data_IF_365770279968
#
_entry.id   IF_365770279968
#
_cell.length_a   1.000
_cell.length_b   1.000
_cell.length_c   1.000
_cell.angle_alpha   90.00
_cell.angle_beta   90.00
_cell.angle_gamma   90.00
#
_symmetry.space_group_name_H-M   'P 1'
#
loop_
_entity.id
_entity.type
_entity.pdbx_description
1 polymer ?
#
# COMPACT_ATOMS: atom_id res chain seq x y z
N UNK A 1 -0.86 20.60 -12.96
CA UNK A 1 -0.01 19.36 -13.08
C UNK A 1 1.10 19.91 -12.11
N UNK A 2 0.88 19.15 -10.92
CA UNK A 2 2.14 19.21 -9.96
C UNK A 2 3.34 18.47 -10.72
N UNK A 3 4.06 19.26 -10.75
CA UNK A 3 5.52 18.64 -11.31
C UNK A 3 6.38 18.05 -10.17
N UNK A 4 6.56 16.69 -10.69
CA UNK A 4 7.15 15.61 -9.49
C UNK A 4 8.29 15.66 -9.20
N UNK A 5 8.74 16.65 -9.60
CA UNK A 5 10.33 17.67 -9.13
C UNK A 5 9.91 18.36 -7.56
N UNK A 6 8.29 18.63 -7.67
CA UNK A 6 8.27 19.22 -6.27
C UNK A 6 7.26 18.66 -5.30
N UNK A 7 7.28 17.33 -5.07
CA UNK A 7 6.60 16.35 -4.45
C UNK A 7 7.73 15.44 -3.31
N UNK A 8 7.81 15.78 -1.52
CA UNK A 8 8.13 14.73 -1.53
C UNK A 8 7.70 13.40 -1.31
N UNK A 9 8.47 12.56 -1.83
CA UNK A 9 8.13 11.01 -2.20
C UNK A 9 8.20 10.35 -0.71
N UNK A 10 8.43 11.02 0.36
CA UNK A 10 8.18 10.64 1.57
C UNK A 10 6.83 10.54 1.92
N UNK A 11 6.29 11.64 1.66
CA UNK A 11 5.06 12.05 2.15
C UNK A 11 3.63 12.57 1.72
N UNK A 12 4.42 12.40 -0.01
CA UNK A 12 3.33 12.97 -0.97
C UNK A 12 2.87 14.46 -0.78
N UNK A 13 3.33 15.65 0.07
CA UNK A 13 3.20 16.42 0.43
C UNK A 13 4.00 17.63 -0.83
N UNK A 14 3.90 18.71 -1.18
CA UNK A 14 4.73 19.93 -2.11
C UNK A 14 6.06 20.10 -1.11
N UNK A 15 6.67 20.17 -1.57
CA UNK A 15 8.02 20.84 -1.05
C UNK A 15 8.64 22.34 -1.50
N UNK A 16 8.76 22.85 -0.88
CA UNK A 16 9.23 24.66 -1.07
C UNK A 16 10.83 24.51 -1.39
N UNK A 17 11.70 23.48 -1.11
CA UNK A 17 13.16 23.61 -1.51
C UNK A 17 13.09 22.44 -2.04
N UNK A 18 14.44 21.93 -2.65
CA UNK A 18 15.29 21.02 -3.09
C UNK A 18 15.99 20.37 -1.97
N UNK A 19 15.94 20.80 -0.39
CA UNK A 19 16.69 19.40 0.78
C UNK A 19 15.55 19.06 0.58
N UNK A 20 16.22 18.43 2.39
CA UNK A 20 14.82 17.57 2.84
C UNK A 20 13.46 17.92 3.37
N UNK A 21 12.55 17.37 3.09
CA UNK A 21 10.98 17.84 3.62
C UNK A 21 10.99 18.64 5.02
N UNK A 22 10.25 19.55 4.81
CA UNK A 22 10.46 20.26 6.01
C UNK A 22 9.12 19.59 6.51
N UNK A 23 7.83 19.06 6.45
CA UNK A 23 6.67 18.33 6.78
C UNK A 23 7.50 16.87 7.90
N UNK A 24 8.13 16.31 6.53
CA UNK A 24 8.81 14.79 7.47
C UNK A 24 10.00 14.37 7.11
N UNK A 25 10.73 15.16 6.70
CA UNK A 25 12.29 15.06 6.77
C UNK A 25 13.45 14.15 5.91
N UNK A 26 11.48 13.76 4.83
CA UNK A 26 12.67 12.82 3.90
C UNK A 26 13.54 13.53 2.78
N UNK A 27 14.45 12.89 2.49
CA UNK A 27 15.20 12.91 1.00
C UNK A 27 14.93 12.52 -0.02
N UNK A 28 14.52 12.99 -1.01
CA UNK A 28 14.08 12.43 -2.50
C UNK A 28 15.33 11.61 -2.77
N UNK A 29 16.36 12.02 -2.26
CA UNK A 29 18.16 11.35 -2.65
C UNK A 29 18.24 9.99 -1.90
N UNK A 30 16.98 10.14 -0.69
CA UNK A 30 17.46 8.74 0.23
C UNK A 30 17.59 7.30 -0.59
N UNK A 31 18.78 6.46 0.37
CA UNK A 31 18.72 5.11 -0.22
C UNK A 31 17.56 4.34 0.12
N UNK A 32 17.17 3.42 -1.05
CA UNK A 32 15.75 2.54 -1.11
C UNK A 32 16.79 1.15 -1.06
N UNK A 33 15.52 0.25 -0.52
CA UNK A 33 15.99 -1.09 -0.53
C UNK A 33 15.99 -1.52 -2.33
N UNK A 34 16.68 -2.04 -2.79
CA UNK A 34 17.00 -2.37 -4.00
C UNK A 34 15.67 -3.33 -4.78
N UNK A 35 15.45 -4.54 -3.88
CA UNK A 35 14.12 -4.98 -4.20
C UNK A 35 13.29 -4.43 -4.78
N UNK A 36 12.65 -3.20 -4.05
CA UNK A 36 11.35 -2.88 -4.11
C UNK A 36 11.66 -1.41 -5.39
N UNK A 37 10.45 -1.03 -5.37
CA UNK A 37 10.03 0.30 -6.33
C UNK A 37 10.89 1.15 -5.75
N UNK A 38 11.72 2.08 -6.80
CA UNK A 38 12.77 2.93 -6.74
C UNK A 38 11.28 4.17 -6.17
N UNK A 39 11.24 5.20 -5.74
CA UNK A 39 10.75 6.48 -5.44
C UNK A 39 10.79 7.32 -6.11
N UNK A 40 9.55 7.69 -6.70
CA UNK A 40 9.19 8.73 -8.41
C UNK A 40 9.26 7.74 -9.37
N UNK A 41 8.88 6.64 -9.41
CA UNK A 41 8.29 5.48 -10.31
C UNK A 41 6.68 5.77 -10.16
N UNK A 42 6.41 5.86 -11.77
CA UNK A 42 5.45 5.95 -12.45
C UNK A 42 5.17 4.90 -12.58
N UNK A 43 3.46 4.58 -12.29
CA UNK A 43 2.56 3.44 -12.79
C UNK A 43 1.22 3.82 -13.16
N UNK A 44 0.74 3.16 -14.13
CA UNK A 44 -0.25 3.43 -15.01
C UNK A 44 -0.60 4.89 -15.85
N UNK A 45 0.34 5.56 -15.78
CA UNK A 45 1.00 7.20 -16.42
C UNK A 45 -0.49 7.75 -15.32
N UNK A 46 -0.29 7.52 -14.09
CA UNK A 46 -1.41 8.41 -12.68
C UNK A 46 -0.64 8.40 -11.92
N UNK A 47 -0.38 6.91 -10.82
CA UNK A 47 0.31 6.99 -9.94
C UNK A 47 2.10 7.08 -9.22
N UNK A 48 2.50 7.92 -9.05
CA UNK A 48 3.42 8.21 -8.61
C UNK A 48 3.91 7.26 -7.44
N UNK A 49 4.44 6.26 -7.18
CA UNK A 49 5.24 5.22 -6.21
C UNK A 49 6.61 6.21 -5.13
N UNK A 50 6.03 6.49 -4.43
CA UNK A 50 7.01 7.28 -3.37
C UNK A 50 7.53 6.31 -2.61
N UNK A 51 7.90 6.33 -1.10
CA UNK A 51 8.52 5.51 -0.02
C UNK A 51 7.94 4.50 0.15
N UNK A 52 8.89 3.06 0.13
CA UNK A 52 8.51 2.06 0.89
C UNK A 52 7.79 2.34 2.60
N UNK A 53 6.49 1.71 2.61
CA UNK A 53 5.77 1.98 4.16
C UNK A 53 5.94 0.70 4.92
N UNK A 54 5.53 -0.39 4.18
CA UNK A 54 5.69 -1.73 4.90
C UNK A 54 5.66 -3.08 3.53
N UNK A 55 6.22 -4.16 4.13
CA UNK A 55 6.44 -5.52 3.12
C UNK A 55 6.46 -6.69 4.14
N UNK A 56 5.83 -7.85 3.90
CA UNK A 56 5.45 -9.14 3.58
C UNK A 56 5.99 -9.85 2.97
N UNK A 57 5.30 -11.22 3.39
CA UNK A 57 5.66 -12.24 2.06
C UNK A 57 4.63 -12.49 1.13
N UNK A 58 3.43 -11.56 0.37
CA UNK A 58 2.88 -11.50 0.06
C UNK A 58 3.44 -9.81 -0.88
N UNK A 59 4.13 -9.17 -0.09
CA UNK A 59 4.46 -7.44 -1.48
C UNK A 59 5.06 -6.81 -0.39
N UNK A 60 4.15 -5.59 -1.08
CA UNK A 60 5.07 -4.35 -0.67
C UNK A 60 3.84 -3.14 -0.51
N UNK A 61 3.98 -2.65 0.06
CA UNK A 61 2.92 -1.13 0.36
C UNK A 61 3.98 0.31 0.43
N UNK A 62 3.41 1.09 -0.55
CA UNK A 62 4.23 2.11 -0.63
C UNK A 62 3.24 3.27 -0.64
N UNK A 63 3.36 4.71 0.00
CA UNK A 63 3.32 5.82 -0.08
C UNK A 63 2.84 6.20 -1.74
N UNK A 64 1.76 6.86 -2.12
CA UNK A 64 1.56 6.74 -3.84
C UNK A 64 0.86 8.22 -3.77
N UNK A 65 0.77 8.99 -4.99
CA UNK A 65 0.01 10.41 -5.81
C UNK A 65 -0.75 9.45 -6.48
N UNK A 66 -1.77 10.07 -6.58
CA UNK A 66 -2.99 10.66 -7.85
C UNK A 66 -2.61 11.42 -8.90
N UNK A 67 -1.61 11.75 -9.61
CA UNK A 67 -1.50 12.79 -10.49
C UNK A 67 -3.11 13.63 -10.72
N UNK A 68 -3.95 12.49 -11.05
CA UNK A 68 -5.11 13.00 -11.87
C UNK A 68 -6.54 13.79 -10.96
N UNK A 69 -6.56 12.85 -9.57
CA UNK A 69 -6.93 13.84 -8.29
C UNK A 69 -6.59 14.78 -7.79
N UNK A 70 -4.89 14.51 -7.32
CA UNK A 70 -4.09 15.48 -6.98
C UNK A 70 -4.09 14.74 -5.49
N UNK A 71 -4.29 13.80 -5.12
CA UNK A 71 -4.54 13.42 -3.82
C UNK A 71 -3.34 11.97 -3.65
N UNK A 72 -3.20 11.62 -2.01
CA UNK A 72 -2.13 10.79 -1.57
C UNK A 72 -3.33 9.39 -1.89
N UNK A 73 -2.66 8.73 -2.32
CA UNK A 73 -2.88 6.84 -1.97
C UNK A 73 -2.27 5.86 -1.49
N UNK A 74 -2.34 4.85 -1.59
CA UNK A 74 -1.46 3.92 -1.02
C UNK A 74 -1.68 3.02 -1.56
N UNK A 75 -0.17 2.49 -2.20
CA UNK A 75 0.04 1.34 -3.58
C UNK A 75 0.49 0.33 -2.68
N UNK A 76 -0.12 -0.52 -3.26
CA UNK A 76 -0.13 -2.19 -2.65
C UNK A 76 0.25 -3.24 -3.88
N UNK A 77 1.34 -3.84 -3.74
CA UNK A 77 2.40 -4.16 -4.85
C UNK A 77 2.34 -5.86 -4.66
N UNK A 78 1.93 -6.77 -5.35
CA UNK A 78 2.06 -8.47 -5.34
C UNK A 78 3.27 -8.35 -5.44
N UNK A 79 4.15 -8.67 -4.29
CA UNK A 79 5.48 -9.31 -4.76
C UNK A 79 6.76 -10.22 -3.88
N UNK A 80 5.74 -11.43 -3.58
CA UNK A 80 6.00 -12.48 -2.89
C UNK A 80 7.55 -12.49 -3.38
N UNK A 81 8.86 -12.82 -1.84
CA UNK A 81 9.70 -12.58 -2.41
C UNK A 81 10.45 -14.21 -2.52
N UNK A 82 9.25 -15.26 -1.76
CA UNK A 82 10.01 -16.37 -2.33
C UNK A 82 9.85 -17.01 -3.27
N UNK A 83 8.92 -15.98 -4.44
CA UNK A 83 8.91 -16.72 -5.88
C UNK A 83 8.95 -15.43 -6.89
N UNK A 84 9.15 -14.18 -6.17
CA UNK A 84 9.66 -13.46 -7.14
C UNK A 84 10.93 -12.72 -6.75
N UNK A 85 11.62 -11.75 -7.66
CA UNK A 85 12.64 -10.94 -7.59
C UNK A 85 13.00 -9.70 -7.94
N UNK A 86 13.39 -8.69 -7.76
CA UNK A 86 13.83 -7.28 -9.16
C UNK A 86 15.23 -6.67 -8.66
N UNK A 87 15.77 -6.26 -10.02
CA UNK A 87 17.06 -5.83 -10.58
C UNK A 87 16.55 -4.59 -9.75
N UNK A 88 17.93 -3.59 -8.70
CA UNK A 88 17.51 -2.60 -8.45
C UNK A 88 17.51 -1.40 -9.81
N UNK A 89 16.46 -0.71 -9.41
CA UNK A 89 16.38 0.25 -10.82
C UNK A 89 15.63 -0.16 -11.24
N UNK A 90 15.16 -1.28 -11.71
CA UNK A 90 14.19 -1.71 -12.98
C UNK A 90 12.68 -2.16 -12.03
N UNK A 91 11.84 -1.54 -12.98
CA UNK A 91 10.54 -1.92 -12.11
C UNK A 91 9.91 -3.15 -12.31
N UNK A 92 10.72 -4.18 -13.23
CA UNK A 92 9.79 -5.67 -13.57
C UNK A 92 9.88 -6.83 -12.75
N UNK A 93 9.72 -7.46 -12.15
CA UNK A 93 9.51 -8.28 -11.65
C UNK A 93 10.02 -9.78 -12.26
N UNK A 94 11.11 -10.23 -11.63
CA UNK A 94 11.64 -11.47 -12.05
C UNK A 94 11.42 -12.70 -11.73
N UNK A 95 10.38 -13.76 -12.40
CA UNK A 95 10.11 -14.89 -11.71
C UNK A 95 10.80 -16.01 -12.48
N UNK A 96 10.97 -17.42 -11.76
CA UNK A 96 11.73 -18.23 -11.74
C UNK A 96 10.92 -19.17 -13.09
N UNK A 97 10.94 -19.89 -14.08
CA UNK A 97 9.89 -20.47 -14.91
C UNK A 97 9.74 -21.19 -14.47
N UNK A 98 9.93 -22.29 -13.25
CA UNK A 98 9.64 -23.18 -12.25
C UNK A 98 8.13 -22.62 -11.73
N UNK A 99 8.87 -21.30 -11.15
CA UNK A 99 7.76 -20.63 -9.90
C UNK A 99 6.88 -20.25 -10.91
N UNK A 100 6.64 -20.03 -12.06
CA UNK A 100 5.82 -18.96 -13.19
C UNK A 100 4.28 -19.50 -12.70
N UNK A 101 3.62 -20.59 -12.94
CA UNK A 101 2.56 -21.13 -12.77
C UNK A 101 1.82 -20.58 -11.33
N UNK A 102 2.51 -20.61 -9.77
CA UNK A 102 2.15 -20.69 -8.81
C UNK A 102 2.14 -19.20 -8.19
N UNK A 103 2.85 -18.80 -8.96
CA UNK A 103 3.42 -17.09 -9.02
C UNK A 103 2.09 -16.33 -9.94
N UNK A 104 1.53 -16.95 -11.00
CA UNK A 104 0.48 -16.72 -11.59
C UNK A 104 -1.10 -16.83 -10.90
N UNK A 105 -0.91 -17.93 -10.39
CA UNK A 105 -1.77 -18.36 -9.29
C UNK A 105 -2.29 -17.43 -8.28
N UNK A 106 -1.36 -17.30 -7.57
CA UNK A 106 -1.80 -16.56 -6.15
C UNK A 106 -1.26 -14.95 -6.79
N UNK A 107 -1.01 -14.14 -8.10
CA UNK A 107 -1.35 -13.44 -8.11
C UNK A 107 -2.78 -13.00 -8.79
N UNK A 108 -3.94 -14.02 -9.23
CA UNK A 108 -5.17 -14.02 -9.25
C UNK A 108 -5.52 -13.77 -8.12
N UNK A 109 -5.06 -14.89 -7.14
CA UNK A 109 -6.07 -14.67 -6.06
C UNK A 109 -6.28 -13.36 -5.31
N UNK A 110 -4.45 -12.68 -5.64
CA UNK A 110 -4.70 -11.49 -4.43
C UNK A 110 -5.38 -10.22 -5.54
N UNK A 111 -5.43 -10.49 -7.15
CA UNK A 111 -6.47 -9.88 -7.68
C UNK A 111 -7.98 -9.48 -7.27
N UNK A 112 -8.18 -11.00 -7.05
CA UNK A 112 -9.99 -11.47 -7.17
C UNK A 112 -10.26 -11.23 -5.56
N UNK A 113 -9.15 -11.07 -4.54
CA UNK A 113 -9.72 -10.83 -3.29
C UNK A 113 -9.73 -9.45 -3.25
N UNK A 114 -9.18 -8.71 -3.72
CA UNK A 114 -9.00 -7.24 -3.99
C UNK A 114 -10.20 -6.42 -4.75
N UNK A 115 -10.60 -7.17 -5.88
CA UNK A 115 -11.69 -7.14 -7.09
C UNK A 115 -12.97 -7.32 -6.05
N UNK A 116 -12.72 -8.39 -4.93
CA UNK A 116 -14.07 -8.30 -4.28
C UNK A 116 -14.67 -7.21 -2.68
N UNK A 117 -13.18 -6.76 -2.61
CA UNK A 117 -13.17 -5.77 -1.65
C UNK A 117 -13.57 -4.58 -2.77
N UNK A 118 -13.17 -4.40 -3.93
CA UNK A 118 -13.57 -3.02 -4.58
C UNK A 118 -15.22 -2.71 -4.76
N UNK A 119 -15.54 -4.04 -4.64
CA UNK A 119 -17.39 -4.17 -4.87
C UNK A 119 -18.07 -3.44 -3.36
N UNK A 120 -16.89 -3.89 -2.59
CA UNK A 120 -17.61 -3.91 -1.11
C UNK A 120 -17.16 -2.55 -0.46
N UNK A 121 -16.97 -1.53 -1.14
CA UNK A 121 -16.37 -0.12 -0.96
C UNK A 121 -17.22 0.15 -0.67
N UNK A 122 -18.67 0.01 0.03
CA UNK A 122 -20.04 0.84 0.72
C UNK A 122 -19.77 0.94 1.68
N UNK A 123 -18.72 -0.46 2.64
CA UNK A 123 -18.72 -0.72 3.92
C UNK A 123 -18.10 0.16 4.50
N UNK A 124 -18.36 0.61 5.81
CA UNK A 124 -17.40 1.42 6.57
C UNK A 124 -16.67 0.36 7.03
N UNK A 125 -15.39 1.33 8.15
CA UNK A 125 -14.28 0.91 7.98
C UNK A 125 -13.15 0.17 7.11
N UNK A 126 -13.45 -0.02 6.64
CA UNK A 126 -12.49 -0.87 5.43
C UNK A 126 -12.01 0.01 4.25
N UNK A 127 -10.77 -0.14 4.02
CA UNK A 127 -9.72 0.67 3.26
C UNK A 127 -10.38 0.51 2.01
N UNK A 128 -10.57 1.78 1.39
CA UNK A 128 -11.58 2.14 -0.09
C UNK A 128 -10.20 1.45 -1.20
N UNK A 129 -11.30 0.27 -1.81
CA UNK A 129 -9.95 0.08 -3.20
C UNK A 129 -10.33 1.41 -4.11
N UNK A 130 -9.45 1.81 -4.45
CA UNK A 130 -9.53 2.70 -5.99
C UNK A 130 -9.36 2.47 -7.21
N UNK A 131 -8.48 1.24 -7.32
CA UNK A 131 -8.17 0.97 -8.77
C UNK A 131 -7.17 -0.27 -9.03
N UNK A 132 -7.07 -0.99 -9.73
CA UNK A 132 -6.43 -2.30 -9.97
C UNK A 132 -5.89 -2.76 -11.24
N UNK A 133 -4.97 -2.53 -11.37
CA UNK A 133 -3.99 -3.14 -12.98
C UNK A 133 -2.72 -3.80 -12.56
N UNK A 134 -2.67 -4.45 -13.42
CA UNK A 134 -1.19 -5.43 -14.06
C UNK A 134 -0.13 -4.44 -14.55
N UNK A 135 0.97 -4.27 -14.52
CA UNK A 135 2.11 -3.88 -14.74
C UNK A 135 3.14 -4.64 -14.20
N UNK A 136 4.25 -4.13 -14.87
CA UNK A 136 5.80 -4.80 -14.72
C UNK A 136 5.92 -6.14 -14.31
N UNK A 137 4.89 -7.02 -14.85
CA UNK A 137 5.04 -9.18 -14.42
C UNK A 137 4.40 -8.99 -12.98
N UNK A 138 3.86 -7.79 -12.53
CA UNK A 138 3.20 -7.89 -11.86
C UNK A 138 1.58 -7.58 -11.12
N UNK A 139 0.84 -7.59 -10.40
CA UNK A 139 -0.28 -6.65 -10.11
C UNK A 139 -0.43 -5.60 -9.23
N UNK A 140 -0.61 -4.61 -9.44
CA UNK A 140 -0.86 -3.12 -8.42
C UNK A 140 -2.49 -3.10 -7.80
N UNK A 141 -2.70 -2.55 -6.55
CA UNK A 141 -3.74 -2.39 -6.15
C UNK A 141 -3.76 -0.77 -5.32
N UNK A 142 -4.29 0.45 -5.75
CA UNK A 142 -4.72 1.64 -5.18
C UNK A 142 -5.75 1.48 -4.10
N UNK A 143 -5.33 1.50 -3.24
CA UNK A 143 -6.02 2.27 -2.00
C UNK A 143 -6.13 3.63 -1.88
N UNK A 144 -7.60 4.43 -1.31
CA UNK A 144 -7.14 5.46 0.23
C UNK A 144 -6.21 5.82 0.64
N UNK A 145 -5.50 6.56 1.12
CA UNK A 145 -4.52 7.19 1.79
C UNK A 145 -4.94 7.00 3.16
N UNK A 146 -4.94 6.41 4.28
CA UNK A 146 -5.68 7.03 5.63
C UNK A 146 -4.63 7.62 6.52
N UNK A 147 -4.56 8.58 6.98
CA UNK A 147 -4.18 9.50 7.60
C UNK A 147 -4.41 8.99 9.37
N UNK A 148 -3.98 7.68 9.69
CA UNK A 148 -3.76 7.65 10.98
C UNK A 148 -2.59 6.91 11.05
N UNK A 149 -2.76 6.05 12.70
CA UNK A 149 -1.45 5.36 13.26
C UNK A 149 -1.90 3.74 13.42
N UNK A 150 -1.24 2.87 13.41
CA UNK A 150 -1.74 1.44 13.39
C UNK A 150 -2.07 1.21 15.11
N UNK A 151 -2.81 0.13 15.58
CA UNK A 151 -3.05 0.02 16.89
C UNK A 151 -1.91 -0.06 18.00
N UNK A 152 -0.86 -0.89 17.17
CA UNK A 152 0.62 -1.44 17.67
C UNK A 152 1.18 0.26 18.09
N UNK A 153 1.32 0.85 17.25
CA UNK A 153 1.54 2.36 17.99
C UNK A 153 0.63 3.02 18.09
N UNK A 154 -0.68 3.06 18.55
CA UNK A 154 -1.35 3.75 19.29
C UNK A 154 -1.12 3.14 20.77
N UNK A 155 -1.34 1.71 21.16
CA UNK A 155 -0.61 0.69 22.08
C UNK A 155 0.78 1.43 22.70
N UNK A 156 1.55 1.67 21.68
CA UNK A 156 2.88 2.16 22.35
C UNK A 156 2.53 3.25 23.36
N UNK A 157 2.00 4.51 22.50
CA UNK A 157 1.61 5.62 23.06
C UNK A 157 0.87 5.22 24.11
N UNK A 158 0.55 4.77 24.13
CA UNK A 158 -0.27 4.43 25.39
C UNK A 158 0.06 3.93 26.85
N UNK A 159 1.56 3.90 26.72
CA UNK A 159 2.15 2.48 27.57
C UNK A 159 1.97 1.53 27.96
N UNK A 160 1.77 1.12 26.54
CA UNK A 160 0.59 -1.00 26.52
C UNK A 160 -0.51 -1.15 26.73
N UNK A 161 -1.01 -0.27 27.35
CA UNK A 161 -2.75 -0.47 28.34
C UNK A 161 -3.42 -0.23 27.35
N UNK A 162 -4.49 -0.67 27.50
CA UNK A 162 -5.81 -0.37 27.15
C UNK A 162 -7.21 -0.25 28.24
N UNK A 163 -7.39 0.92 28.54
CA UNK A 163 -9.06 1.22 29.27
C UNK A 163 -9.93 0.17 28.50
N UNK A 164 -10.66 -0.50 29.75
CA UNK A 164 -12.02 -0.88 28.83
C UNK A 164 -12.66 -0.34 28.24
N UNK A 165 -12.94 1.13 28.57
CA UNK A 165 -13.97 2.34 27.69
C UNK A 165 -13.26 2.34 26.23
N UNK A 166 -11.75 2.16 25.66
CA UNK A 166 -10.89 1.82 25.05
C UNK A 166 -11.50 0.77 23.93
N UNK A 167 -11.46 -0.45 24.90
CA UNK A 167 -11.38 -1.43 24.25
C UNK A 167 -13.24 -1.70 23.78
N UNK A 168 -14.18 -1.26 24.13
CA UNK A 168 -15.41 -0.70 24.11
C UNK A 168 -15.86 0.30 22.86
N UNK A 169 -14.79 1.19 22.45
CA UNK A 169 -15.11 1.94 21.73
C UNK A 169 -14.84 1.62 20.44
N UNK A 170 -13.34 0.89 20.61
CA UNK A 170 -12.70 0.27 19.44
C UNK A 170 -12.93 -1.00 18.40
N UNK A 171 -13.20 -1.53 19.15
CA UNK A 171 -13.15 -3.28 18.56
C UNK A 171 -14.82 -3.44 18.03
N UNK A 172 -16.02 -2.92 18.27
CA UNK A 172 -17.27 -3.48 18.23
C UNK A 172 -17.27 -2.85 16.64
N UNK A 173 -16.89 -2.31 16.43
CA UNK A 173 -17.14 -1.47 15.11
C UNK A 173 -16.07 -2.21 14.12
N UNK A 174 -14.82 -2.82 14.59
CA UNK A 174 -14.07 -3.54 13.88
C UNK A 174 -14.74 -5.25 13.45
N UNK A 175 -15.55 -5.99 14.64
CA UNK A 175 -16.12 -6.98 14.60
C UNK A 175 -17.24 -7.01 13.64
N UNK A 176 -17.76 -6.25 13.90
CA UNK A 176 -18.86 -5.40 13.12
C UNK A 176 -19.07 -5.67 11.33
N UNK A 177 -17.84 -4.82 10.87
CA UNK A 177 -17.17 -5.03 9.81
C UNK A 177 -16.61 -6.01 9.39
N UNK A 178 -15.91 -7.08 10.35
CA UNK A 178 -15.74 -8.53 10.25
C UNK A 178 -16.87 -9.21 9.67
N UNK A 179 -17.75 -9.34 10.63
CA UNK A 179 -18.85 -10.24 10.45
C UNK A 179 -19.74 -9.88 9.06
N UNK A 180 -19.30 -8.41 8.22
CA UNK A 180 -20.31 -8.25 7.41
C UNK A 180 -19.27 -8.56 5.99
N UNK A 181 -17.70 -8.67 6.34
CA UNK A 181 -16.92 -8.76 5.32
C UNK A 181 -16.69 -10.59 5.02
N UNK A 182 -16.86 -11.52 6.22
CA UNK A 182 -17.13 -12.82 6.42
C UNK A 182 -18.36 -13.07 5.47
N UNK A 183 -19.65 -12.62 6.15
CA UNK A 183 -20.86 -12.73 5.32
C UNK A 183 -20.81 -13.13 3.66
N UNK A 184 -20.19 -11.70 3.41
CA UNK A 184 -19.78 -11.64 1.95
C UNK A 184 -18.74 -12.54 1.30
N UNK A 185 -18.09 -13.74 2.48
CA UNK A 185 -17.49 -14.48 1.78
C UNK A 185 -15.86 -14.13 1.31
N UNK A 186 -15.70 -13.14 1.89
CA UNK A 186 -14.03 -12.43 1.47
C UNK A 186 -13.41 -12.91 3.29
N UNK A 187 -12.56 -13.44 3.06
CA UNK A 187 -11.22 -13.74 4.47
C UNK A 187 -10.20 -13.62 3.82
N UNK A 188 -9.70 -12.40 5.10
CA UNK A 188 -8.16 -12.03 4.94
C UNK A 188 -7.29 -12.45 4.79
N UNK A 189 -7.03 -13.84 5.70
CA UNK A 189 -6.46 -15.17 5.06
C UNK A 189 -4.79 -14.88 6.15
N UNK A 190 -4.69 -13.13 6.04
CA UNK A 190 -3.14 -12.97 6.89
C UNK A 190 -3.10 -12.29 8.56
#
# INVERSE_FOLDING_TARGET
MTEINRLCLGCMNEKESDGPCEKCGYSNDAPYLPSYLAPGTVLNDRYIAGKLLSYNGEGATYIGFDKVTGTKVTIKEYMPDTLCSRKKGDPQIIVDPNQLPLYKTYMSEFVELNKALLKARSMTHIQTVLDIFPQNNTAYVIFEFINGITLKNYLANCSGELTWDRVKELFPPILTTLSLVHSAGIIHRG
#
